data_IF_198101410214
#
_entry.id   IF_198101410214
#
_cell.length_a   1.000
_cell.length_b   1.000
_cell.length_c   1.000
_cell.angle_alpha   90.00
_cell.angle_beta   90.00
_cell.angle_gamma   90.00
#
_symmetry.space_group_name_H-M   'P 1'
#
loop_
_entity.id
_entity.type
_entity.pdbx_description
1 polymer ?
#
# COMPACT_ATOMS: atom_id res chain seq x y z
N UNK A 1 15.15 -8.88 -19.49
CA UNK A 1 15.25 -7.31 -18.88
C UNK A 1 13.62 -6.85 -18.75
N UNK A 2 13.27 -6.79 -17.78
CA UNK A 2 11.96 -5.86 -17.36
C UNK A 2 12.26 -4.81 -16.64
N UNK A 3 11.25 -3.88 -17.85
CA UNK A 3 11.38 -2.79 -17.00
C UNK A 3 10.49 -2.20 -15.94
N UNK A 4 10.87 -1.66 -14.41
CA UNK A 4 10.39 -1.60 -13.49
C UNK A 4 9.74 -0.12 -13.54
N UNK A 5 8.29 -0.45 -13.48
CA UNK A 5 7.60 0.78 -13.58
C UNK A 5 7.77 1.47 -12.42
N UNK A 6 8.80 2.73 -12.16
CA UNK A 6 8.34 3.33 -10.68
C UNK A 6 7.35 4.45 -11.58
N UNK A 7 5.77 4.50 -11.06
CA UNK A 7 5.34 5.63 -11.02
C UNK A 7 6.30 6.37 -9.90
N UNK A 8 6.78 7.19 -10.33
CA UNK A 8 7.20 8.30 -9.24
C UNK A 8 5.89 9.40 -9.00
N UNK A 9 5.23 9.03 -8.04
CA UNK A 9 4.54 9.84 -7.03
C UNK A 9 5.41 10.72 -6.56
N UNK A 10 5.14 12.00 -6.65
CA UNK A 10 5.61 13.19 -6.29
C UNK A 10 7.11 13.36 -5.97
N UNK A 11 8.17 13.67 -6.12
CA UNK A 11 9.42 14.10 -5.04
C UNK A 11 9.01 15.00 -4.59
N UNK A 12 8.08 15.15 -3.59
CA UNK A 12 7.47 16.43 -2.76
C UNK A 12 8.97 16.48 -1.52
N UNK A 13 9.59 17.28 -1.77
CA UNK A 13 10.82 17.89 -0.78
C UNK A 13 10.16 18.99 0.04
N UNK A 14 9.43 18.35 1.23
CA UNK A 14 9.29 19.20 2.41
C UNK A 14 9.53 19.60 3.12
N UNK A 15 10.69 20.33 3.19
CA UNK A 15 10.80 21.07 3.57
C UNK A 15 9.90 22.74 4.11
N UNK A 16 9.29 22.64 5.56
CA UNK A 16 8.54 23.47 5.50
C UNK A 16 8.05 24.36 4.39
N UNK A 17 6.48 23.66 4.29
CA UNK A 17 5.35 23.94 3.98
C UNK A 17 4.53 23.26 3.10
N UNK A 18 5.07 21.85 2.20
CA UNK A 18 4.29 21.03 1.45
C UNK A 18 3.30 20.79 2.10
N UNK A 19 2.16 20.55 1.28
CA UNK A 19 0.78 20.28 1.08
C UNK A 19 1.01 18.70 0.71
N UNK A 20 0.82 17.91 2.31
CA UNK A 20 0.05 16.64 1.46
C UNK A 20 -0.99 16.38 0.43
N UNK A 21 -1.25 15.62 -1.06
CA UNK A 21 -2.68 15.58 -1.42
C UNK A 21 -3.08 14.34 -1.52
N UNK A 22 -4.16 14.29 -1.12
CA UNK A 22 -4.72 13.18 -0.85
C UNK A 22 -5.08 12.27 -2.02
N UNK A 23 -4.77 11.16 -2.49
CA UNK A 23 -4.66 10.18 -3.20
C UNK A 23 -6.24 9.49 -3.28
N UNK A 24 -6.76 9.14 -4.37
CA UNK A 24 -7.26 8.59 -4.84
C UNK A 24 -7.14 7.45 -6.20
N UNK A 25 -6.15 6.01 -5.80
CA UNK A 25 -5.88 5.68 -6.69
C UNK A 25 -6.43 3.96 -6.64
N UNK A 26 -6.99 3.84 -8.73
CA UNK A 26 -7.31 2.31 -8.46
C UNK A 26 -5.98 1.43 -9.26
N UNK A 27 -5.47 0.65 -8.62
CA UNK A 27 -4.35 -0.52 -9.27
C UNK A 27 -5.09 -2.02 -10.09
N UNK A 28 -4.66 -1.80 -10.82
CA UNK A 28 -4.30 -3.49 -11.76
C UNK A 28 -2.70 -4.15 -11.36
N UNK A 29 -2.72 -5.26 -10.85
CA UNK A 29 -1.01 -5.92 -10.51
C UNK A 29 -1.55 -7.40 -11.12
N UNK A 30 -0.36 -8.35 -11.59
CA UNK A 30 0.05 -9.30 -11.69
C UNK A 30 0.73 -10.00 -10.44
N UNK A 31 0.31 -10.49 -9.24
CA UNK A 31 1.52 -11.11 -8.39
C UNK A 31 2.14 -12.57 -9.07
N UNK A 32 3.63 -12.48 -9.58
CA UNK A 32 4.15 -13.03 -10.11
C UNK A 32 5.40 -13.75 -9.50
N UNK A 33 5.98 -15.03 -9.98
CA UNK A 33 7.33 -15.36 -9.01
C UNK A 33 8.61 -14.46 -9.30
N UNK A 34 9.11 -13.85 -8.32
CA UNK A 34 10.21 -12.84 -8.31
C UNK A 34 9.78 -11.83 -8.34
N UNK A 35 8.18 -11.11 -7.87
CA UNK A 35 7.92 -9.85 -7.11
C UNK A 35 8.70 -10.14 -5.45
N UNK A 36 8.75 -9.05 -5.10
CA UNK A 36 9.54 -8.29 -3.89
C UNK A 36 9.06 -8.92 -2.67
N UNK A 37 9.82 -8.92 -1.98
CA UNK A 37 9.10 -10.38 -0.70
C UNK A 37 9.09 -8.92 0.88
N UNK A 38 8.25 -8.89 1.74
CA UNK A 38 7.94 -8.01 2.60
C UNK A 38 7.33 -9.36 4.26
N UNK A 39 7.97 -9.34 5.22
CA UNK A 39 7.54 -10.23 6.16
C UNK A 39 7.54 -11.01 6.02
N UNK A 40 8.41 -12.28 4.89
CA UNK A 40 8.10 -13.55 4.46
C UNK A 40 6.88 -13.86 3.33
N UNK A 41 6.23 -12.84 2.72
CA UNK A 41 5.15 -12.37 2.00
C UNK A 41 5.62 -12.06 0.91
N UNK A 42 4.83 -12.42 -0.52
CA UNK A 42 5.31 -11.99 -2.09
C UNK A 42 4.34 -10.47 -2.24
N UNK A 43 5.01 -9.53 -2.78
CA UNK A 43 4.29 -8.80 -2.64
C UNK A 43 4.57 -7.68 -3.73
N UNK A 44 3.99 -6.69 -4.37
CA UNK A 44 4.21 -5.80 -5.20
C UNK A 44 4.03 -4.74 -4.02
N UNK A 45 4.98 -3.32 -4.79
CA UNK A 45 4.65 -2.22 -3.70
C UNK A 45 4.30 -1.24 -4.04
N UNK A 46 3.38 -0.14 -3.53
CA UNK A 46 2.66 1.42 -4.13
C UNK A 46 3.33 2.16 -2.93
N UNK A 47 4.26 3.33 -3.19
CA UNK A 47 4.52 4.66 -2.77
C UNK A 47 3.29 5.38 -3.00
N UNK A 48 2.91 5.82 -1.35
CA UNK A 48 2.35 7.22 -1.15
C UNK A 48 2.66 8.00 -0.04
N UNK A 49 2.85 9.78 -0.09
CA UNK A 49 3.08 10.17 0.54
C UNK A 49 1.77 10.87 1.31
N UNK A 50 2.02 11.07 2.82
CA UNK A 50 0.68 11.22 3.67
C UNK A 50 1.51 12.03 5.07
N UNK A 51 0.14 12.94 5.29
CA UNK A 51 0.66 13.76 6.53
C UNK A 51 0.33 13.20 7.61
N UNK A 52 0.56 13.91 8.59
CA UNK A 52 0.14 13.60 10.04
C UNK A 52 -1.35 13.88 10.45
N UNK A 53 -1.90 12.57 10.87
CA UNK A 53 -3.20 12.99 11.63
C UNK A 53 -4.34 12.53 10.10
N UNK A 54 -3.59 12.27 9.24
CA UNK A 54 -4.53 11.95 8.09
C UNK A 54 -4.43 10.61 8.05
N UNK A 55 -5.78 9.84 7.68
CA UNK A 55 -6.09 7.87 7.26
C UNK A 55 -5.65 7.93 6.41
N UNK A 56 -5.05 6.72 6.00
CA UNK A 56 -4.64 5.42 4.89
C UNK A 56 -5.82 4.62 5.15
N UNK A 57 -6.17 4.12 3.61
CA UNK A 57 -7.06 3.26 3.29
C UNK A 57 -6.85 2.44 2.33
N UNK A 58 -6.54 1.33 2.24
CA UNK A 58 -6.35 0.59 1.18
C UNK A 58 -7.57 -0.95 0.81
N UNK A 59 -7.51 -1.19 0.07
CA UNK A 59 -8.11 -2.48 -0.01
C UNK A 59 -7.93 -3.22 -1.83
N UNK A 60 -7.93 -4.55 -1.34
CA UNK A 60 -7.50 -5.65 -2.46
C UNK A 60 -8.17 -6.84 -2.75
N UNK A 61 -8.39 -6.89 -3.88
CA UNK A 61 -9.08 -8.32 -4.36
C UNK A 61 -8.35 -8.85 -5.27
N UNK A 62 -8.87 -9.99 -5.29
CA UNK A 62 -8.58 -11.39 -6.04
C UNK A 62 -9.07 -12.40 -5.60
N UNK A 63 -8.82 -13.71 -6.63
CA UNK A 63 -9.18 -14.97 -6.58
C UNK A 63 -8.34 -15.67 -5.43
N UNK A 64 -7.55 -15.36 -4.84
CA UNK A 64 -6.51 -16.02 -4.35
C UNK A 64 -6.35 -14.78 -2.70
N UNK A 65 -5.52 -15.59 -1.51
CA UNK A 65 -6.16 -15.08 -0.43
C UNK A 65 -4.98 -14.14 -0.29
N UNK A 66 -5.33 -12.37 -0.02
CA UNK A 66 -4.68 -12.10 -0.02
C UNK A 66 -4.51 -10.98 1.23
N UNK A 67 -3.12 -10.20 1.32
CA UNK A 67 -2.79 -9.67 2.60
C UNK A 67 -1.92 -7.94 2.26
N UNK A 68 -1.99 -7.31 3.07
CA UNK A 68 -1.60 -5.83 2.81
C UNK A 68 -0.85 -5.06 3.88
N UNK A 69 -0.04 -4.80 3.86
CA UNK A 69 1.10 -4.44 4.97
C UNK A 69 1.20 -2.91 4.13
N UNK A 70 1.63 -2.01 5.41
CA UNK A 70 1.89 -0.76 5.44
C UNK A 70 3.30 -0.84 6.17
N UNK A 71 4.17 -0.21 5.69
CA UNK A 71 5.54 0.68 5.85
C UNK A 71 5.85 1.58 6.13
N UNK A 72 6.55 1.91 6.54
CA UNK A 72 7.19 3.39 6.85
C UNK A 72 9.16 3.31 6.75
N UNK A 73 10.30 3.84 5.68
CA UNK A 73 11.18 3.55 6.53
C UNK A 73 12.17 2.15 6.40
N UNK A 74 11.02 1.32 5.66
CA UNK A 74 11.01 -0.13 5.61
C UNK A 74 11.16 -1.39 6.46
N UNK A 75 10.13 -0.50 7.73
CA UNK A 75 9.51 -1.27 8.96
C UNK A 75 8.13 -1.00 8.81
N UNK A 76 7.09 -2.43 9.31
CA UNK A 76 6.65 -2.31 9.12
C UNK A 76 5.69 -1.50 9.87
N UNK A 77 4.26 -0.77 9.96
CA UNK A 77 3.75 0.20 10.85
C UNK A 77 2.46 -0.67 11.38
N UNK A 78 2.08 -1.32 9.88
CA UNK A 78 0.42 -1.99 10.67
C UNK A 78 0.30 -2.93 9.15
N UNK A 79 -0.58 -3.93 9.89
CA UNK A 79 -1.18 -4.75 8.29
C UNK A 79 -2.52 -5.33 9.06
N UNK A 80 -3.21 -5.55 7.70
CA UNK A 80 -4.65 -6.01 7.98
C UNK A 80 -4.93 -6.04 9.43
N UNK A 81 -6.08 -5.59 9.93
CA UNK A 81 -6.78 -5.50 11.21
C UNK A 81 -8.49 -4.95 10.78
N UNK A 82 -9.08 -6.75 10.86
CA UNK A 82 -10.33 -6.87 10.64
C UNK A 82 -11.48 -6.56 9.73
N UNK A 83 -10.99 -6.22 8.72
CA UNK A 83 -12.16 -5.23 7.90
C UNK A 83 -12.40 -6.45 6.69
N UNK A 84 -11.63 -7.45 6.06
CA UNK A 84 -11.72 -8.29 5.43
C UNK A 84 -12.90 -8.97 4.98
N UNK A 85 -13.44 -9.23 3.96
CA UNK A 85 -14.73 -9.99 3.88
C UNK A 85 -13.47 -11.61 3.30
N UNK A 86 -14.42 -12.84 3.81
CA UNK A 86 -13.56 -13.97 2.92
C UNK A 86 -12.09 -13.82 2.42
N UNK A 87 -11.48 -13.63 1.67
CA UNK A 87 -10.16 -13.60 0.69
C UNK A 87 -9.24 -12.30 0.60
N UNK A 88 -10.30 -11.33 1.19
CA UNK A 88 -9.34 -9.79 0.25
C UNK A 88 -9.70 -9.00 1.81
N UNK A 89 -7.87 -8.37 1.88
CA UNK A 89 -7.79 -7.45 3.28
C UNK A 89 -7.94 -6.03 2.83
N UNK A 90 -8.45 -5.93 3.82
CA UNK A 90 -9.16 -3.98 3.29
C UNK A 90 -8.31 -3.47 4.90
N UNK A 91 -7.14 -2.54 4.70
CA UNK A 91 -6.18 -1.79 5.96
C UNK A 91 -7.24 -0.30 6.06
N UNK A 92 -7.38 -0.12 7.11
CA UNK A 92 -7.39 1.52 7.50
C UNK A 92 -6.14 1.66 8.56
N UNK A 93 -5.67 2.97 8.59
CA UNK A 93 -4.62 3.16 9.59
C UNK A 93 -4.56 4.91 9.89
N UNK A 94 -4.24 5.42 11.03
CA UNK A 94 -3.91 6.61 10.93
C UNK A 94 -2.70 7.14 11.52
N UNK A 95 -2.51 8.07 10.02
CA UNK A 95 -0.91 8.14 10.31
C UNK A 95 -0.28 9.25 11.31
N UNK A 96 0.56 8.38 12.56
CA UNK A 96 1.06 9.40 13.24
C UNK A 96 2.37 9.94 13.59
N UNK A 97 2.81 10.34 12.02
CA UNK A 97 4.12 10.58 11.59
C UNK A 97 4.16 11.10 10.14
N UNK A 98 3.79 12.23 9.46
CA UNK A 98 4.18 12.54 8.45
C UNK A 98 5.39 11.91 7.56
N UNK A 99 4.69 11.93 6.17
CA UNK A 99 6.28 11.85 5.18
C UNK A 99 5.84 10.38 4.65
N UNK A 100 6.63 9.39 3.66
CA UNK A 100 6.58 8.36 2.83
C UNK A 100 6.40 7.00 3.13
N UNK A 101 5.26 6.89 3.05
CA UNK A 101 4.58 4.94 3.44
C UNK A 101 5.08 4.16 1.68
N UNK A 102 4.75 2.91 2.51
CA UNK A 102 4.78 1.62 0.80
C UNK A 102 3.65 1.06 1.81
N UNK A 103 2.83 1.20 0.71
CA UNK A 103 1.65 -0.19 0.53
C UNK A 103 1.88 -1.22 -0.08
N UNK A 104 1.90 -2.50 0.73
CA UNK A 104 2.42 -3.53 0.25
C UNK A 104 1.37 -4.31 -0.46
N UNK A 105 1.09 -4.77 -1.32
CA UNK A 105 -0.18 -5.92 -1.72
C UNK A 105 0.47 -7.43 -1.97
N UNK A 106 0.32 -8.10 -0.95
CA UNK A 106 0.56 -9.15 -0.81
C UNK A 106 -0.21 -10.24 -0.80
N UNK A 107 0.63 -11.49 -1.37
CA UNK A 107 -0.35 -12.91 -1.15
C UNK A 107 0.26 -13.27 0.31
N UNK A 108 -1.28 -14.39 1.27
CA UNK A 108 -0.98 -14.43 2.52
C UNK A 108 -0.13 -15.69 2.63
N UNK A 109 -0.31 -16.49 1.16
CA UNK A 109 0.48 -18.25 1.13
C UNK A 109 1.15 -18.01 -0.30
N UNK A 110 0.69 -18.81 -0.98
CA UNK A 110 1.17 -18.92 -2.88
C UNK A 110 0.52 -18.55 -3.64
N UNK A 111 -0.36 -17.75 -3.15
CA UNK A 111 -1.45 -16.76 -4.02
C UNK A 111 -0.25 -15.59 -4.93
N UNK A 112 -1.23 -16.67 -6.92
CA UNK A 112 -0.58 -15.60 -7.26
C UNK A 112 -1.36 -15.40 -8.56
N UNK A 113 -1.56 -14.19 -9.53
CA UNK A 113 -2.05 -14.06 -10.20
C UNK A 113 -2.59 -12.65 -10.23
N UNK A 114 -4.16 -12.22 -10.77
CA UNK A 114 -4.27 -11.02 -11.17
C UNK A 114 -5.17 -10.34 -9.90
N UNK A 115 -4.92 -9.03 -9.66
CA UNK A 115 -5.73 -8.54 -8.24
C UNK A 115 -6.19 -6.94 -8.74
N UNK A 116 -6.86 -6.27 -8.24
CA UNK A 116 -7.37 -5.28 -7.91
C UNK A 116 -7.18 -4.07 -6.55
N UNK A 117 -6.00 -3.15 -6.41
CA UNK A 117 -6.16 -2.58 -5.22
C UNK A 117 -6.30 -1.06 -5.08
N UNK A 118 -7.27 -0.69 -4.08
CA UNK A 118 -7.73 0.48 -4.29
C UNK A 118 -6.76 1.45 -2.99
N UNK A 119 -5.85 2.62 -2.87
CA UNK A 119 -5.33 3.05 -2.17
C UNK A 119 -5.94 4.63 -2.22
N UNK A 120 -6.15 5.05 -0.94
CA UNK A 120 -7.07 6.54 -0.68
C UNK A 120 -6.39 6.57 0.48
N UNK A 121 -6.02 8.14 0.86
CA UNK A 121 -6.07 8.98 1.51
C UNK A 121 -6.71 10.16 2.09
N UNK A 122 -7.08 10.41 3.21
CA UNK A 122 -7.97 11.69 3.17
C UNK A 122 -7.33 12.45 4.65
N UNK A 123 -7.26 13.81 4.98
CA UNK A 123 -6.83 14.46 5.79
C UNK A 123 -8.07 14.03 6.94
N UNK A 124 -7.34 14.06 8.10
CA UNK A 124 -7.89 13.73 9.02
C UNK A 124 -8.66 14.57 10.18
N UNK A 125 -10.23 14.36 10.22
CA UNK A 125 -10.76 15.86 10.99
C UNK A 125 -10.23 16.30 12.13
#
# INVERSE_FOLDING_TARGET
MRRILIVMGALSLAACGGSYEAVDQNHTGNLADGAGEMDGHTCDTYEISVGEGWQVAAQMNSEWDNYIILSKGGAEVTHDDDGGEEMNASLTHTVTEAGDYVVHACAYSDGRGAYTLHIATNEGG
#
